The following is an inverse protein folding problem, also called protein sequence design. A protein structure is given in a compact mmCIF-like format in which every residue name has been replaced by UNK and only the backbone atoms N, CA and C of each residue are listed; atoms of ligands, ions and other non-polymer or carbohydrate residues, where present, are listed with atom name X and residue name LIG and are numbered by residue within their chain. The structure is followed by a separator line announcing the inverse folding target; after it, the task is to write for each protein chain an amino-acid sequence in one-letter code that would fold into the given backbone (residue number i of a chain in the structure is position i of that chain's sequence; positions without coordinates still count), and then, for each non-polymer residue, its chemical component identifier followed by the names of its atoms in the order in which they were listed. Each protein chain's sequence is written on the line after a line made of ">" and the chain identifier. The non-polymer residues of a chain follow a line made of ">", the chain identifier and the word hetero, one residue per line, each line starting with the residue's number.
data_IF_098287162552
#
_entry.id   IF_098287162552
#
_cell.length_a   1.000
_cell.length_b   1.000
_cell.length_c   1.000
_cell.angle_alpha   90.00
_cell.angle_beta   90.00
_cell.angle_gamma   90.00
#
_symmetry.space_group_name_H-M   'P 1'
#
loop_
_entity.id
_entity.type
_entity.pdbx_description
1 polymer ?
#
# COMPACT_ATOMS: atom_id res chain seq x y z
N UNK A 1 3.17 18.93 -33.45
CA UNK A 1 1.88 18.25 -32.71
C UNK A 1 2.09 16.84 -32.37
N UNK A 2 2.56 16.57 -31.10
CA UNK A 2 3.35 15.31 -30.68
C UNK A 2 1.05 14.36 -30.48
N UNK A 3 0.82 13.65 -30.45
CA UNK A 3 0.27 12.63 -30.24
C UNK A 3 0.19 11.94 -28.58
N UNK A 4 -0.61 12.47 -27.79
CA UNK A 4 -0.70 12.38 -26.63
C UNK A 4 -1.30 10.82 -26.32
N UNK A 5 -0.25 10.03 -26.84
CA UNK A 5 -1.09 8.76 -26.04
C UNK A 5 -1.43 8.61 -25.07
N UNK A 6 -2.60 8.37 -25.20
CA UNK A 6 -3.72 7.73 -24.16
C UNK A 6 -3.53 6.64 -23.83
N UNK A 7 -2.80 6.80 -22.22
CA UNK A 7 -2.02 5.97 -21.32
C UNK A 7 -3.78 5.13 -20.69
N UNK A 8 -3.43 3.50 -21.19
CA UNK A 8 -4.56 2.86 -20.50
C UNK A 8 -4.37 3.07 -19.05
N UNK A 9 -6.04 3.05 -18.73
CA UNK A 9 -5.92 2.63 -17.39
C UNK A 9 -5.01 0.88 -17.27
N UNK A 10 -4.80 0.86 -16.02
CA UNK A 10 -4.11 -0.37 -15.88
C UNK A 10 -4.01 -0.62 -14.33
N UNK A 11 -3.55 -1.92 -13.48
CA UNK A 11 -3.65 -1.98 -11.75
C UNK A 11 -2.87 -1.22 -11.23
N UNK A 12 -1.78 -0.78 -11.76
CA UNK A 12 -0.46 -0.03 -10.92
C UNK A 12 -1.24 1.52 -10.58
N UNK A 13 -2.37 1.91 -11.95
CA UNK A 13 -2.72 3.70 -11.79
C UNK A 13 -3.68 2.97 -10.97
N UNK A 14 -4.59 2.26 -10.60
CA UNK A 14 -5.79 1.83 -9.68
C UNK A 14 -5.24 1.72 -8.37
N UNK A 15 -3.99 1.14 -8.25
CA UNK A 15 -3.05 1.09 -6.71
C UNK A 15 -2.98 2.58 -6.74
N UNK A 16 -2.14 3.05 -7.26
CA UNK A 16 -1.49 4.27 -6.98
C UNK A 16 -2.99 5.65 -6.51
N UNK A 17 -4.27 5.32 -7.12
CA UNK A 17 -5.06 6.29 -6.81
C UNK A 17 -5.70 5.87 -5.25
N UNK A 18 -6.00 4.83 -5.44
CA UNK A 18 -5.79 3.83 -4.01
C UNK A 18 -5.18 4.10 -2.54
N UNK A 19 -3.58 3.91 -2.92
CA UNK A 19 -2.42 4.86 -2.27
C UNK A 19 -2.62 6.06 -1.37
N UNK A 20 -3.13 7.13 -2.64
CA UNK A 20 -2.72 8.12 -2.49
C UNK A 20 -4.44 8.87 -1.83
N UNK A 21 -5.15 8.04 -1.61
CA UNK A 21 -6.69 8.12 -0.64
C UNK A 21 -6.12 7.32 0.43
N UNK A 22 -4.95 6.87 1.12
CA UNK A 22 -5.24 6.09 2.18
C UNK A 22 -5.55 4.53 1.91
N UNK A 23 -5.33 3.98 1.15
CA UNK A 23 -4.96 2.27 0.46
C UNK A 23 -6.82 1.71 0.17
N UNK A 24 -7.59 2.41 0.19
CA UNK A 24 -8.98 2.03 -0.32
C UNK A 24 -9.66 3.35 -0.68
N UNK A 25 -10.89 3.57 -1.57
CA UNK A 25 -12.12 3.91 -1.85
C UNK A 25 -13.04 3.13 -2.22
N UNK A 26 -14.35 4.17 -1.56
CA UNK A 26 -15.36 3.54 -2.72
C UNK A 26 -15.70 3.56 -3.98
N UNK A 27 -15.62 2.94 -4.52
CA UNK A 27 -16.29 2.10 -6.41
C UNK A 27 -16.33 3.69 -6.92
N UNK A 28 -17.53 4.11 -6.48
CA UNK A 28 -17.95 5.34 -7.22
C UNK A 28 -16.93 6.36 -6.94
N UNK A 29 -16.53 6.68 -5.92
CA UNK A 29 -14.91 7.91 -5.35
C UNK A 29 -13.99 7.34 -6.73
N UNK A 30 -13.49 5.87 -7.13
CA UNK A 30 -12.44 5.47 -7.76
C UNK A 30 -12.74 5.64 -8.85
N UNK A 31 -14.24 5.41 -9.32
CA UNK A 31 -14.34 5.87 -10.70
C UNK A 31 -14.25 7.51 -11.29
N UNK A 32 -14.78 8.07 -9.80
CA UNK A 32 -14.67 9.86 -10.27
C UNK A 32 -13.52 9.95 -10.57
N UNK A 33 -12.03 9.80 -9.32
CA UNK A 33 -10.90 10.07 -9.90
C UNK A 33 -10.40 9.59 -11.37
N UNK A 34 -10.51 8.40 -11.35
CA UNK A 34 -10.11 7.74 -12.90
C UNK A 34 -10.83 8.53 -13.90
N UNK A 35 -11.85 8.95 -13.42
CA UNK A 35 -12.45 9.97 -14.94
C UNK A 35 -12.11 11.08 -15.12
N UNK A 36 -11.37 12.09 -13.95
CA UNK A 36 -10.86 12.98 -14.00
C UNK A 36 -9.68 13.00 -14.48
N UNK A 37 -8.49 12.29 -14.25
CA UNK A 37 -7.56 11.50 -14.63
C UNK A 37 -7.02 11.86 -15.70
N UNK A 38 -7.93 10.78 -16.02
CA UNK A 38 -7.97 10.27 -17.94
C UNK A 38 -9.27 10.91 -18.93
N UNK A 39 -9.97 11.91 -18.30
CA UNK A 39 -10.25 12.79 -19.22
C UNK A 39 -11.22 12.07 -19.68
N UNK A 40 -11.83 11.02 -19.44
CA UNK A 40 -12.77 10.18 -19.82
C UNK A 40 -14.41 10.86 -19.45
N UNK A 41 -15.59 10.65 -20.24
CA UNK A 41 -16.51 11.15 -20.34
C UNK A 41 -17.95 9.66 -19.24
N UNK A 42 -17.38 8.32 -20.18
CA UNK A 42 -18.08 7.05 -19.41
C UNK A 42 -17.84 6.18 -19.25
N UNK A 43 -17.15 5.34 -18.67
CA UNK A 43 -17.15 4.13 -18.35
C UNK A 43 -15.84 3.81 -18.29
N UNK A 44 -14.68 4.07 -17.72
CA UNK A 44 -13.43 2.57 -17.75
C UNK A 44 -14.40 1.95 -16.91
N UNK A 45 -15.39 1.59 -16.46
CA UNK A 45 -16.45 0.72 -15.81
C UNK A 45 -15.95 -0.35 -15.94
N UNK A 46 -16.44 -1.03 -16.92
CA UNK A 46 -15.93 -2.63 -17.60
C UNK A 46 -14.66 -2.83 -17.35
N UNK A 47 -13.69 -1.77 -17.59
CA UNK A 47 -12.70 -1.76 -17.53
C UNK A 47 -11.88 -1.86 -16.17
N UNK A 48 -12.35 -0.80 -15.20
CA UNK A 48 -11.94 -0.85 -13.95
C UNK A 48 -12.49 -1.94 -13.54
N UNK A 49 -13.49 -2.57 -13.72
CA UNK A 49 -14.04 -4.12 -12.99
C UNK A 49 -13.48 -5.34 -13.66
N UNK A 50 -12.96 -5.06 -14.80
CA UNK A 50 -11.78 -6.31 -15.22
C UNK A 50 -10.44 -5.57 -14.61
N UNK A 51 -10.32 -4.73 -13.98
CA UNK A 51 -8.41 -4.51 -13.28
C UNK A 51 -8.90 -4.98 -11.48
N UNK A 52 -9.82 -4.29 -11.27
CA UNK A 52 -10.35 -4.71 -9.09
C UNK A 52 -11.19 -6.11 -9.52
N UNK A 53 -10.91 -6.96 -10.51
CA UNK A 53 -11.09 -8.31 -10.04
C UNK A 53 -10.03 -8.88 -10.17
N UNK A 54 -8.55 -8.47 -10.02
CA UNK A 54 -7.34 -9.48 -9.83
C UNK A 54 -6.92 -8.69 -8.33
N UNK A 55 -7.40 -10.45 -7.49
CA UNK A 55 -7.64 -10.23 -5.99
C UNK A 55 -6.11 -10.35 -5.29
N UNK A 56 -4.80 -10.32 -6.58
CA UNK A 56 -3.52 -10.12 -5.86
C UNK A 56 -3.25 -8.72 -5.73
N UNK A 57 -3.71 -7.80 -6.31
CA UNK A 57 -3.91 -6.33 -6.41
C UNK A 57 -5.39 -5.46 -6.16
N UNK A 58 -6.30 -5.96 -5.61
CA UNK A 58 -7.61 -5.36 -5.17
C UNK A 58 -8.09 -6.72 -4.08
N UNK A 59 -9.07 -5.92 -2.62
CA UNK A 59 -10.06 -6.11 -2.60
C UNK A 59 -11.41 -5.06 -2.73
N UNK A 60 -12.25 -6.11 -2.73
CA UNK A 60 -13.91 -5.34 -2.98
C UNK A 60 -14.31 -6.26 -1.63
N UNK A 61 -14.97 -5.50 -0.86
CA UNK A 61 -16.10 -5.58 -0.42
C UNK A 61 -17.57 -4.53 -0.21
N UNK A 62 -18.30 -5.18 -0.29
CA UNK A 62 -19.47 -4.70 -1.06
C UNK A 62 -18.81 -3.01 -1.94
N UNK A 63 -18.76 -1.81 -2.18
CA UNK A 63 -18.30 -1.22 -2.96
C UNK A 63 -16.89 -0.36 -2.17
N UNK A 64 -16.46 -0.95 -1.48
CA UNK A 64 -15.28 -0.49 -1.02
C UNK A 64 -13.95 -1.20 -1.66
N UNK A 65 -13.29 -0.88 -2.61
CA UNK A 65 -12.27 -1.25 -3.17
C UNK A 65 -10.59 -0.71 -2.35
N UNK A 66 -9.87 -1.48 -1.95
CA UNK A 66 -8.89 -1.80 -1.18
C UNK A 66 -7.62 -2.50 -2.06
N UNK A 67 -6.56 -1.43 -2.48
CA UNK A 67 -4.99 -1.75 -2.59
C UNK A 67 -4.53 -3.25 -2.07
N UNK A 68 -4.30 -3.85 -2.32
CA UNK A 68 -3.43 -5.41 -2.20
C UNK A 68 -1.81 -5.30 -3.14
N UNK A 69 -1.24 -5.89 -2.04
CA UNK A 69 0.09 -6.13 -2.40
C UNK A 69 0.77 -7.61 -1.86
N UNK A 70 1.53 -7.95 -2.52
CA UNK A 70 2.21 -9.28 -2.06
C UNK A 70 3.51 -9.32 -1.61
N UNK A 71 3.96 -7.61 -1.85
CA UNK A 71 5.35 -7.45 -0.72
C UNK A 71 5.47 -7.14 0.76
N UNK A 72 6.58 -7.82 1.02
CA UNK A 72 6.64 -8.04 2.19
C UNK A 72 7.91 -7.02 2.82
N UNK A 73 7.89 -6.99 3.94
CA UNK A 73 9.19 -6.68 4.34
C UNK A 73 10.17 -7.23 5.13
N UNK A 74 11.68 -7.68 4.67
CA UNK A 74 12.41 -8.72 5.21
C UNK A 74 12.62 -8.90 6.70
N UNK A 75 12.28 -9.88 7.07
CA UNK A 75 12.59 -10.34 8.33
C UNK A 75 13.82 -10.59 8.67
N UNK A 76 14.58 -10.34 7.48
CA UNK A 76 16.56 -11.12 7.74
C UNK A 76 17.64 -9.47 7.71
N UNK A 77 18.38 -9.64 8.52
CA UNK A 77 19.27 -8.42 8.85
C UNK A 77 19.78 -8.56 7.34
N UNK A 78 20.33 -9.59 6.69
CA UNK A 78 20.94 -9.66 5.48
C UNK A 78 19.98 -9.70 4.13
N UNK A 79 20.65 -9.19 3.09
CA UNK A 79 20.14 -8.84 1.81
C UNK A 79 21.05 -10.15 1.21
N UNK A 80 19.58 -11.08 0.63
CA UNK A 80 20.07 -12.33 -0.26
C UNK A 80 19.57 -12.22 -1.63
N UNK A 81 20.34 -12.27 -2.53
CA UNK A 81 20.24 -12.65 -4.03
C UNK A 81 18.89 -13.14 -4.25
N UNK A 82 17.81 -12.34 -4.88
CA UNK A 82 16.85 -13.08 -5.19
C UNK A 82 15.32 -13.28 -3.87
N UNK A 83 15.96 -12.32 -3.31
CA UNK A 83 14.88 -12.07 -2.30
C UNK A 83 14.00 -11.46 -3.05
N UNK A 84 12.42 -12.12 -2.26
CA UNK A 84 11.19 -11.30 -2.82
C UNK A 84 10.15 -9.86 -1.85
N UNK A 85 10.94 -9.68 -0.68
CA UNK A 85 11.28 -8.78 0.29
C UNK A 85 11.92 -7.57 0.21
N UNK A 86 11.14 -6.51 0.66
CA UNK A 86 11.92 -4.99 0.47
C UNK A 86 12.95 -5.12 2.11
N UNK A 87 14.03 -4.90 1.72
CA UNK A 87 15.14 -4.90 2.34
C UNK A 87 15.19 -3.49 3.20
N UNK A 88 13.84 -3.27 3.97
CA UNK A 88 13.56 -2.18 5.02
C UNK A 88 13.91 -2.52 6.49
N UNK A 89 14.10 -1.08 7.28
CA UNK A 89 13.47 -1.39 8.48
C UNK A 89 11.93 -1.28 8.87
N UNK A 90 11.73 -2.34 9.33
CA UNK A 90 10.28 -2.24 9.86
C UNK A 90 9.68 -1.28 11.09
N UNK A 91 10.36 -0.71 11.59
CA UNK A 91 10.18 0.37 12.49
C UNK A 91 10.28 1.59 12.09
N UNK A 92 10.90 1.88 10.67
CA UNK A 92 11.00 3.15 9.68
C UNK A 92 9.45 2.68 8.92
N UNK A 93 9.91 1.85 8.66
CA UNK A 93 8.06 1.67 7.82
C UNK A 93 7.05 1.94 8.68
N UNK A 94 7.00 1.64 9.79
CA UNK A 94 6.09 1.79 11.00
C UNK A 94 6.29 3.53 11.90
N UNK A 95 7.10 4.81 11.61
CA UNK A 95 7.54 5.37 12.13
C UNK A 95 8.60 6.20 13.18
N UNK A 96 8.07 4.33 13.90
CA UNK A 96 8.99 4.24 15.29
C UNK A 96 10.70 3.98 15.04
N UNK A 97 11.54 4.58 14.21
CA UNK A 97 12.71 3.47 14.41
C UNK A 97 13.70 4.95 15.17
N UNK A 98 14.07 4.25 16.33
CA UNK A 98 15.06 5.21 16.89
C UNK A 98 16.21 4.57 17.27
N UNK A 99 16.57 3.47 16.26
CA UNK A 99 17.91 2.28 16.72
C UNK A 99 18.73 2.71 15.65
N UNK A 100 20.14 3.13 16.17
CA UNK A 100 21.32 3.08 15.16
C UNK A 100 21.56 1.74 14.52
N UNK A 101 21.10 0.70 14.76
CA UNK A 101 21.33 -0.78 14.73
C UNK A 101 20.28 -1.71 13.42
N UNK A 102 19.12 -0.60 12.50
CA UNK A 102 18.35 -0.59 11.81
C UNK A 102 19.17 -1.37 10.37
N UNK A 103 17.78 -1.91 10.18
CA UNK A 103 18.43 -2.78 8.59
C UNK A 103 18.97 -2.07 7.63
N UNK A 104 17.49 -1.33 7.24
CA UNK A 104 17.99 0.24 6.14
C UNK A 104 16.69 0.41 5.97
N UNK A 105 16.65 2.20 5.87
CA UNK A 105 15.79 2.79 5.62
C UNK A 105 15.78 3.49 3.93
N UNK A 106 16.98 2.99 3.34
CA UNK A 106 16.66 3.30 1.98
C UNK A 106 16.10 2.49 0.42
N UNK A 107 15.51 2.77 -0.03
CA UNK A 107 14.66 2.54 -1.00
C UNK A 107 15.42 2.33 -2.10
N UNK A 108 16.77 3.07 -2.31
CA UNK A 108 17.23 3.31 -3.37
C UNK A 108 17.73 2.65 -3.93
N UNK A 109 18.14 1.19 -3.27
CA UNK A 109 18.87 0.11 -3.43
C UNK A 109 18.38 -0.46 -4.61
N UNK A 110 19.77 -1.13 -5.17
CA UNK A 110 19.20 -2.19 -6.23
C UNK A 110 18.05 -3.15 -6.07
N UNK A 111 18.16 -3.53 -5.13
CA UNK A 111 17.41 -4.95 -5.34
C UNK A 111 15.79 -4.23 -4.71
N UNK A 112 15.64 -3.47 -4.10
CA UNK A 112 14.28 -2.69 -3.25
C UNK A 112 13.69 -2.04 -4.74
N UNK A 113 14.58 -1.34 -5.59
CA UNK A 113 14.42 -0.86 -7.07
C UNK A 113 13.66 -2.18 -7.90
N UNK A 114 14.54 -2.97 -7.89
CA UNK A 114 14.41 -3.81 -8.91
C UNK A 114 13.02 -4.67 -8.40
N UNK A 115 12.59 -5.16 -7.41
CA UNK A 115 11.23 -6.05 -6.64
C UNK A 115 10.14 -4.96 -6.81
N UNK A 116 10.63 -3.63 -6.81
CA UNK A 116 9.65 -2.14 -6.85
C UNK A 116 8.55 -2.35 -8.29
N UNK A 117 9.62 -2.06 -9.21
CA UNK A 117 9.61 -2.38 -10.72
C UNK A 117 8.88 -3.33 -11.36
N UNK A 118 9.31 -4.85 -10.57
CA UNK A 118 8.73 -6.03 -11.09
C UNK A 118 7.17 -6.29 -10.62
N UNK A 119 6.56 -5.26 -9.43
CA UNK A 119 5.74 -5.24 -8.96
C UNK A 119 4.81 -4.32 -9.40
N UNK A 120 5.35 -3.21 -10.02
CA UNK A 120 4.86 -1.87 -10.22
C UNK A 120 4.17 -0.96 -9.41
N UNK A 121 5.10 -0.87 -8.23
CA UNK A 121 5.34 0.07 -7.09
C UNK A 121 6.23 1.02 -7.30
N UNK A 122 7.06 1.50 -8.34
CA UNK A 122 8.16 1.93 -8.41
C UNK A 122 7.27 3.67 -8.63
N UNK A 123 6.21 4.12 -8.68
CA UNK A 123 5.64 5.11 -9.28
C UNK A 123 4.93 5.37 -7.71
N UNK A 124 5.18 4.92 -6.38
CA UNK A 124 4.29 5.20 -5.47
C UNK A 124 5.99 5.89 -4.95
N UNK A 125 5.02 7.21 -3.83
CA UNK A 125 5.50 7.90 -3.22
C UNK A 125 6.56 6.74 -1.75
N UNK A 126 6.93 7.08 -0.84
CA UNK A 126 7.63 6.40 0.25
C UNK A 126 6.73 6.49 1.01
N UNK A 127 5.54 7.30 1.37
CA UNK A 127 4.58 7.34 2.53
C UNK A 127 3.68 6.61 1.42
N UNK A 128 2.89 6.59 0.29
CA UNK A 128 2.38 5.58 -0.14
C UNK A 128 2.60 4.20 -0.16
N UNK A 129 4.00 4.01 -0.34
CA UNK A 129 4.18 2.53 -0.24
C UNK A 129 4.55 1.83 1.26
N UNK A 130 4.67 2.66 2.15
CA UNK A 130 4.36 2.33 3.52
C UNK A 130 3.26 2.36 4.26
N UNK A 131 2.46 3.19 3.80
CA UNK A 131 0.66 2.55 3.67
C UNK A 131 0.45 1.59 3.23
N UNK A 132 0.68 1.46 2.21
CA UNK A 132 0.22 -0.17 1.23
C UNK A 132 0.93 -1.34 1.59
N UNK A 133 2.07 -1.06 2.50
CA UNK A 133 2.98 -1.74 2.96
C UNK A 133 2.05 -2.36 4.45
N UNK A 134 2.01 -1.49 5.23
CA UNK A 134 1.25 -1.63 6.51
C UNK A 134 -0.04 -2.37 6.66
N UNK A 135 -0.80 -1.69 5.62
CA UNK A 135 -2.13 -2.84 4.93
C UNK A 135 -2.04 -4.11 4.99
N UNK A 136 -0.76 -4.88 3.93
CA UNK A 136 -0.72 -6.17 3.59
C UNK A 136 0.09 -7.04 4.08
N UNK A 137 1.44 -6.14 5.16
CA UNK A 137 2.25 -7.36 5.83
C UNK A 137 2.22 -7.66 7.07
N UNK A 138 1.49 -8.28 7.57
CA UNK A 138 1.35 -9.14 9.06
C UNK A 138 2.64 -8.75 9.80
N UNK A 139 3.80 -8.67 9.26
CA UNK A 139 5.17 -8.93 10.11
C UNK A 139 5.30 -7.22 10.88
N UNK A 140 4.52 -6.13 10.45
CA UNK A 140 4.68 -4.51 10.96
C UNK A 140 3.63 -4.50 11.58
N UNK A 141 2.77 -5.73 12.07
CA UNK A 141 1.92 -5.12 12.87
C UNK A 141 2.65 -5.74 14.26
N UNK A 142 1.89 -4.52 15.79
CA UNK A 142 2.34 -5.24 16.73
C UNK A 142 2.39 -6.12 17.32
N UNK A 143 2.89 -6.74 17.98
CA UNK A 143 2.64 -8.45 18.71
C UNK A 143 1.85 -7.58 19.81
N UNK A 144 0.48 -8.69 19.62
CA UNK A 144 -0.99 -8.36 19.68
C UNK A 144 -0.66 -9.02 21.58
N UNK A 145 0.11 -8.74 22.36
CA UNK A 145 0.84 -9.90 23.43
C UNK A 145 -0.45 -8.54 24.59
N UNK A 146 -1.83 -9.21 24.90
CA UNK A 146 -2.55 -9.63 25.83
C UNK A 146 -2.36 -8.12 26.23
N UNK A 147 -3.25 -6.75 25.46
CA UNK A 147 -3.35 -5.41 26.38
C UNK A 147 -5.13 -5.12 26.36
N UNK A 148 -5.72 -5.28 27.56
CA UNK A 148 -7.24 -4.92 27.39
C UNK A 148 -6.86 -3.15 27.13
N UNK A 149 -8.12 -3.23 25.92
CA UNK A 149 -8.21 -1.77 25.15
C UNK A 149 -8.05 -0.29 25.24
N UNK A 150 -7.97 -0.29 26.98
CA UNK A 150 -7.34 1.09 27.17
C UNK A 150 -6.49 1.40 27.37
N UNK A 151 -5.20 1.32 26.84
CA UNK A 151 -3.73 1.48 27.11
C UNK A 151 -3.53 2.12 26.00
N UNK A 152 -4.18 1.96 24.29
CA UNK A 152 -3.62 2.10 23.12
C UNK A 152 -3.36 3.40 22.90
N UNK A 153 -4.17 4.38 23.77
CA UNK A 153 -3.85 5.80 23.60
C UNK A 153 -2.97 6.59 23.51
N UNK A 154 -2.10 6.10 24.73
CA UNK A 154 -1.26 7.38 25.17
C UNK A 154 0.22 7.02 24.41
N UNK A 155 0.61 5.91 23.83
CA UNK A 155 2.08 5.91 23.31
C UNK A 155 2.03 6.54 21.91
N UNK A 156 1.15 6.05 20.83
CA UNK A 156 1.04 6.54 19.23
C UNK A 156 1.06 8.41 19.48
N UNK A 157 2.22 8.99 19.40
CA UNK A 157 1.84 10.26 18.73
C UNK A 157 1.29 10.35 17.58
N UNK A 158 0.15 11.54 17.83
CA UNK A 158 -0.76 12.31 16.63
C UNK A 158 -0.61 11.96 15.39
N UNK A 159 0.50 12.16 14.72
CA UNK A 159 0.55 11.67 13.66
C UNK A 159 0.29 10.54 13.03
N UNK A 160 0.55 9.41 13.56
CA UNK A 160 0.40 7.95 13.46
C UNK A 160 -1.38 7.41 13.28
N UNK A 161 -1.74 7.82 14.41
CA UNK A 161 -3.50 7.31 14.79
C UNK A 161 -4.03 7.36 13.99
N UNK A 162 -4.17 8.70 12.51
CA UNK A 162 -5.23 8.47 11.41
C UNK A 162 -4.98 7.72 10.84
N UNK A 163 -3.44 7.97 9.82
CA UNK A 163 -3.30 6.96 9.32
C UNK A 163 -3.42 5.16 9.45
N UNK A 164 -2.43 5.12 10.66
CA UNK A 164 -2.65 3.35 11.62
C UNK A 164 -4.37 3.36 11.25
N UNK A 165 -5.15 4.57 11.80
CA UNK A 165 -6.83 3.78 12.11
C UNK A 165 -7.32 3.56 10.98
N UNK A 166 -7.14 3.93 9.53
CA UNK A 166 -7.42 3.91 8.35
C UNK A 166 -6.97 2.35 8.03
N UNK A 167 -5.78 2.55 8.10
CA UNK A 167 -4.38 1.38 7.48
C UNK A 167 -5.31 0.31 8.27
N UNK A 168 -5.89 0.25 9.20
CA UNK A 168 -6.16 -0.94 10.74
C UNK A 168 -7.26 -1.06 10.20
N UNK A 169 -8.08 -0.31 9.91
CA UNK A 169 -9.43 -0.27 9.31
C UNK A 169 -9.68 -1.34 7.76
N UNK A 170 -8.40 -0.94 7.14
CA UNK A 170 -8.34 -1.61 6.02
C UNK A 170 -7.79 -2.81 6.20
N UNK A 171 -6.54 -3.04 6.57
CA UNK A 171 -6.06 -4.27 7.02
C UNK A 171 -7.07 -5.24 7.89
N UNK A 172 -8.05 -4.46 8.76
CA UNK A 172 -8.76 -5.68 9.27
C UNK A 172 -10.18 -6.56 8.25
N UNK A 173 -10.13 -5.80 7.25
CA UNK A 173 -10.80 -5.70 5.91
C UNK A 173 -9.85 -6.99 5.28
N UNK A 174 -9.01 -6.87 4.92
CA UNK A 174 -7.69 -7.43 4.21
C UNK A 174 -7.07 -8.86 5.19
N UNK A 175 -7.32 -8.86 6.54
CA UNK A 175 -6.73 -10.02 7.28
C UNK A 175 -7.73 -11.32 7.03
N UNK A 176 -9.19 -10.82 7.05
CA UNK A 176 -10.39 -11.74 7.16
C UNK A 176 -10.65 -12.56 6.09
N UNK A 177 -9.65 -12.53 4.96
CA UNK A 177 -9.78 -13.07 3.61
C UNK A 177 -8.23 -13.49 2.93
#
# INVERSE_FOLDING_TARGET
>A
SSPHSRVALNAAHVVRILCENHGSLVLSELQRKICQEFKTKDGNEDELKRITSDERNFLIKEDLVVAKTSVRVCGNFKIKDGNEDLHLCKYHVCGNCSHRNCISHDLSCHNNQDLLMRMHLQYLTEANLFQLLLQNDPELLPEVKHVTLKHLQISYSHCILFSMISSMKTYQIVKKY
#
